data_IF_619760932282
#
_entry.id   IF_619760932282
#
_cell.length_a   1.000
_cell.length_b   1.000
_cell.length_c   1.000
_cell.angle_alpha   90.00
_cell.angle_beta   90.00
_cell.angle_gamma   90.00
#
_symmetry.space_group_name_H-M   'P 1'
#
loop_
_entity.id
_entity.type
_entity.pdbx_description
1 polymer ?
#
# COMPACT_ATOMS: atom_id res chain seq x y z
N UNK A 1 12.12 22.86 -11.03
CA UNK A 1 12.07 21.74 -10.72
C UNK A 1 11.55 21.74 -9.29
N UNK A 2 10.39 21.23 -9.18
CA UNK A 2 9.93 21.42 -7.99
C UNK A 2 10.22 20.41 -6.91
N UNK A 3 11.23 20.44 -6.10
CA UNK A 3 11.66 19.09 -4.89
C UNK A 3 10.82 19.42 -4.01
N UNK A 4 9.39 18.20 -4.46
CA UNK A 4 8.22 18.08 -3.23
C UNK A 4 9.40 17.51 -2.08
N UNK A 5 8.96 17.98 -0.84
CA UNK A 5 9.65 17.48 0.39
C UNK A 5 9.52 15.87 0.24
N UNK A 6 10.84 15.63 1.28
CA UNK A 6 10.68 14.19 1.32
C UNK A 6 9.70 13.66 2.66
N UNK A 7 9.05 12.19 1.58
CA UNK A 7 7.72 11.49 2.42
C UNK A 7 8.90 11.40 4.10
N UNK A 8 8.09 11.27 4.97
CA UNK A 8 8.33 11.54 6.31
C UNK A 8 7.45 10.48 7.12
N UNK A 9 7.38 10.00 7.96
CA UNK A 9 6.34 9.22 9.07
C UNK A 9 5.73 10.21 9.34
N UNK A 10 6.22 11.40 10.11
CA UNK A 10 5.31 12.39 10.47
C UNK A 10 4.40 12.99 9.77
N UNK A 11 4.60 13.37 8.39
CA UNK A 11 4.04 13.96 7.45
C UNK A 11 2.71 12.49 7.23
N UNK A 12 3.13 11.81 6.88
CA UNK A 12 2.58 10.38 6.41
C UNK A 12 1.03 10.03 7.76
N UNK A 13 1.73 10.69 8.91
CA UNK A 13 0.79 10.04 10.25
C UNK A 13 0.00 11.41 10.24
N UNK A 14 -0.31 12.86 9.69
CA UNK A 14 -0.78 13.89 9.56
C UNK A 14 -1.66 13.62 8.45
N UNK A 15 -1.80 12.91 7.05
CA UNK A 15 -2.23 13.12 6.17
C UNK A 15 -4.09 12.50 6.11
N UNK A 16 -4.38 13.06 5.98
CA UNK A 16 -5.99 12.05 5.36
C UNK A 16 -5.77 10.89 4.39
N UNK A 17 -6.71 10.48 4.67
CA UNK A 17 -6.60 8.74 3.62
C UNK A 17 -6.57 8.83 2.62
N UNK A 18 -7.03 10.28 1.52
CA UNK A 18 -6.38 10.51 0.47
C UNK A 18 -4.74 10.46 0.14
N UNK A 19 -4.83 11.82 0.71
CA UNK A 19 -3.53 12.20 0.62
C UNK A 19 -2.72 10.62 0.98
N UNK A 20 -2.35 10.00 2.13
CA UNK A 20 -2.15 8.65 2.64
C UNK A 20 -1.56 7.97 0.91
N UNK A 21 -3.07 7.47 0.98
CA UNK A 21 -2.90 6.73 -0.39
C UNK A 21 -2.72 7.26 -1.63
N UNK A 22 -2.62 8.45 -1.77
CA UNK A 22 -2.02 8.84 -3.01
C UNK A 22 -0.57 8.91 -3.01
N UNK A 23 -0.04 9.19 -1.78
CA UNK A 23 1.71 8.75 -1.67
C UNK A 23 2.56 7.59 -1.04
N UNK A 24 1.22 7.03 -0.72
CA UNK A 24 2.10 5.45 -0.84
C UNK A 24 1.77 4.77 -1.86
N UNK A 25 0.49 4.99 -2.89
CA UNK A 25 0.08 3.68 -3.70
C UNK A 25 0.57 3.08 -5.08
N UNK A 26 2.16 3.65 -4.93
CA UNK A 26 3.22 3.13 -5.80
C UNK A 26 3.53 2.09 -5.12
N UNK A 27 3.31 1.68 -3.72
CA UNK A 27 3.86 0.37 -3.03
C UNK A 27 2.91 -0.75 -3.36
N UNK A 28 1.97 -0.77 -3.62
CA UNK A 28 1.37 -1.91 -4.46
C UNK A 28 0.39 -1.31 -5.75
N UNK A 29 1.42 -1.91 -6.75
CA UNK A 29 1.05 -1.53 -8.48
C UNK A 29 -0.30 -1.51 -8.69
N UNK A 30 -1.09 -0.82 -9.27
CA UNK A 30 -2.51 -0.90 -9.70
C UNK A 30 -3.28 -1.77 -8.27
N UNK A 31 -2.99 -1.46 -6.81
CA UNK A 31 -3.66 -1.59 -5.60
C UNK A 31 -3.91 -0.81 -4.52
N UNK A 32 -4.46 0.11 -4.84
CA UNK A 32 -3.86 1.13 -3.62
C UNK A 32 -4.47 0.88 -2.55
N UNK A 33 -5.40 -0.10 -2.63
CA UNK A 33 -6.62 -0.68 -1.40
C UNK A 33 -5.74 -1.25 -0.24
N UNK A 34 -4.46 -1.70 -0.28
CA UNK A 34 -3.41 -2.18 0.87
C UNK A 34 -3.34 -1.10 2.02
N UNK A 35 -2.86 -0.18 0.91
CA UNK A 35 -2.08 1.05 1.38
C UNK A 35 -3.17 1.91 2.10
N UNK A 36 -4.45 2.10 1.65
CA UNK A 36 -5.75 2.95 2.00
C UNK A 36 -6.46 2.55 3.56
N UNK A 37 -6.59 0.93 2.94
CA UNK A 37 -6.87 0.09 4.49
C UNK A 37 -5.74 0.39 5.58
N UNK A 38 -4.78 0.14 5.31
CA UNK A 38 -3.64 0.45 6.31
C UNK A 38 -3.78 2.07 7.05
N UNK A 39 -4.18 2.89 6.54
CA UNK A 39 -4.20 3.95 7.24
C UNK A 39 -4.87 4.44 8.49
N UNK A 40 -6.00 3.34 8.75
CA UNK A 40 -6.70 3.11 9.81
C UNK A 40 -5.41 2.59 11.74
N UNK A 41 -4.47 2.06 10.69
CA UNK A 41 -3.89 1.67 11.92
C UNK A 41 -2.77 2.73 12.32
N UNK A 42 -2.49 4.21 11.96
CA UNK A 42 -1.92 4.97 12.08
C UNK A 42 -2.10 5.97 13.30
N UNK A 43 -1.10 6.22 14.40
CA UNK A 43 0.19 6.82 13.70
C UNK A 43 1.33 5.40 13.80
N UNK A 44 2.22 6.01 13.13
CA UNK A 44 3.04 4.32 13.01
C UNK A 44 4.82 4.99 13.19
N UNK A 45 4.96 4.83 14.10
CA UNK A 45 6.55 5.17 14.83
C UNK A 45 7.61 4.79 13.94
N UNK A 46 7.75 3.40 13.16
CA UNK A 46 8.89 3.37 12.15
C UNK A 46 8.33 2.68 10.64
N UNK A 47 9.20 2.70 9.92
CA UNK A 47 8.61 2.19 8.62
C UNK A 47 8.30 1.13 8.73
N UNK A 48 9.11 0.30 9.09
CA UNK A 48 8.92 -1.29 9.72
C UNK A 48 7.44 -1.24 9.89
N UNK A 49 7.06 -0.44 11.06
CA UNK A 49 5.36 -0.51 11.53
C UNK A 49 4.46 -0.31 10.27
N UNK A 50 4.99 0.82 10.11
CA UNK A 50 4.20 1.04 8.40
C UNK A 50 4.16 0.05 7.39
N UNK A 51 5.42 -0.81 7.42
CA UNK A 51 5.24 -2.10 6.30
C UNK A 51 4.22 -2.87 6.76
N UNK A 52 4.53 -3.74 8.04
CA UNK A 52 3.67 -4.22 8.94
C UNK A 52 2.39 -4.45 9.17
N UNK A 53 1.55 -2.99 8.94
CA UNK A 53 0.00 -2.61 8.55
C UNK A 53 -0.23 -2.81 7.25
N UNK A 54 0.28 -2.82 6.35
CA UNK A 54 -0.01 -3.26 4.94
C UNK A 54 0.09 -4.78 5.08
N UNK A 55 1.06 -5.34 5.52
CA UNK A 55 1.27 -6.80 5.40
C UNK A 55 0.18 -7.34 6.26
N UNK A 56 -0.74 -6.86 6.89
CA UNK A 56 -1.73 -7.24 7.74
C UNK A 56 -3.00 -7.32 7.20
N UNK A 57 -3.13 -5.82 6.70
CA UNK A 57 -3.99 -5.83 5.64
C UNK A 57 -3.87 -6.87 4.37
N UNK A 58 -3.12 -7.30 3.51
CA UNK A 58 -3.31 -8.27 2.99
C UNK A 58 -3.44 -8.95 3.14
N UNK A 59 -2.74 -9.73 4.74
CA UNK A 59 -2.83 -11.12 5.25
C UNK A 59 -4.61 -11.67 5.78
N UNK A 60 -4.75 -10.66 6.02
CA UNK A 60 -6.55 -10.66 6.47
C UNK A 60 -7.41 -10.17 5.57
N UNK A 61 -7.05 -9.56 4.05
CA UNK A 61 -7.66 -9.97 2.68
C UNK A 61 -8.18 -11.00 2.19
N UNK A 62 -9.36 -10.98 1.71
CA UNK A 62 -9.81 -12.22 1.16
C UNK A 62 -9.13 -12.87 0.02
N UNK A 63 -9.41 -14.17 -0.66
CA UNK A 63 -8.71 -14.72 -1.67
C UNK A 63 -8.99 -13.93 -3.12
N UNK A 64 -10.43 -13.84 -3.02
CA UNK A 64 -10.45 -12.46 -4.05
C UNK A 64 -9.43 -11.47 -4.28
N UNK A 65 -9.51 -10.68 -3.28
CA UNK A 65 -8.22 -9.54 -2.82
C UNK A 65 -7.41 -10.00 -3.44
N UNK A 66 -6.91 -10.63 -2.72
CA UNK A 66 -5.14 -10.91 -3.35
C UNK A 66 -4.60 -12.11 -4.93
N UNK A 67 -6.32 -12.36 -5.23
CA UNK A 67 -6.02 -12.81 -6.35
C UNK A 67 -5.89 -11.60 -7.31
N UNK A 68 -6.72 -10.35 -6.80
CA UNK A 68 -6.64 -9.64 -7.61
C UNK A 68 -5.58 -8.87 -7.78
N UNK A 69 -5.03 -8.74 -6.67
CA UNK A 69 -3.60 -7.88 -6.79
C UNK A 69 -2.18 -8.70 -7.01
N UNK A 70 -2.72 -10.50 -7.79
CA UNK A 70 -1.57 -10.99 -8.43
C UNK A 70 -2.40 -10.37 -10.06
N UNK A 71 -3.56 -10.66 -10.08
CA UNK A 71 -4.01 -10.24 -11.81
C UNK A 71 -3.82 -9.13 -12.35
N UNK A 72 -3.50 -8.05 -11.29
CA UNK A 72 -3.30 -6.48 -11.83
C UNK A 72 -1.99 -6.81 -12.59
N UNK A 73 -1.25 -7.76 -12.45
CA UNK A 73 0.27 -8.01 -13.13
C UNK A 73 0.09 -9.02 -14.54
N UNK A 74 -0.69 -8.62 -15.09
CA UNK A 74 -0.74 -10.02 -16.35
C UNK A 74 0.45 -10.48 -16.66
N UNK A 75 1.73 -9.64 -16.74
CA UNK A 75 3.13 -10.32 -16.71
C UNK A 75 3.43 -11.41 -16.09
N UNK A 76 2.42 -11.19 -14.42
CA UNK A 76 3.10 -12.26 -13.54
C UNK A 76 2.53 -13.20 -13.90
N UNK A 77 1.20 -13.35 -14.05
CA UNK A 77 0.07 -13.98 -14.40
C UNK A 77 0.64 -15.06 -15.45
N UNK A 78 0.88 -14.51 -16.61
CA UNK A 78 1.57 -15.16 -17.98
C UNK A 78 3.04 -16.32 -17.61
N UNK A 79 3.48 -16.08 -16.38
CA UNK A 79 4.50 -17.02 -15.59
C UNK A 79 3.96 -18.03 -15.07
N UNK A 80 2.51 -17.75 -14.28
CA UNK A 80 1.89 -19.22 -13.12
C UNK A 80 0.58 -19.25 -14.08
N UNK A 81 0.96 -19.75 -15.51
CA UNK A 81 -0.20 -20.46 -15.93
C UNK A 81 -0.05 -21.72 -16.37
N UNK A 82 1.26 -22.23 -16.12
CA UNK A 82 1.75 -23.55 -16.56
C UNK A 82 1.91 -24.76 -15.49
#
# INVERSE_FOLDING_TARGET
MSGAPPLTLARLNSMNQTGFTTALGFAFELSPWVVQRAWDERPFDTVEGLHAAMMRVLDASTTADKLALIRAHPELAGKAAI
#
